data_IF_058344152479
#
_entry.id   IF_058344152479
#
_cell.length_a   1.000
_cell.length_b   1.000
_cell.length_c   1.000
_cell.angle_alpha   90.00
_cell.angle_beta   90.00
_cell.angle_gamma   90.00
#
_symmetry.space_group_name_H-M   'P 1'
#
loop_
_entity.id
_entity.type
_entity.pdbx_description
1 polymer ?
#
# COMPACT_ATOMS: atom_id res chain seq x y z
N UNK A 1 -27.31 -1.89 67.80
CA UNK A 1 -26.29 -2.64 68.28
C UNK A 1 -25.30 -2.80 67.19
N UNK A 2 -24.18 -2.15 67.49
CA UNK A 2 -22.37 -2.46 67.67
C UNK A 2 -21.89 -3.63 66.38
N UNK A 3 -21.27 -2.99 65.82
CA UNK A 3 -19.78 -3.08 65.71
C UNK A 3 -18.75 -4.24 66.01
N UNK A 4 -18.26 -5.35 65.19
CA UNK A 4 -16.73 -4.87 64.52
C UNK A 4 -16.37 -6.05 64.07
N UNK A 5 -15.66 -6.39 62.99
CA UNK A 5 -14.24 -6.26 62.96
C UNK A 5 -13.64 -6.61 61.70
N UNK A 6 -12.52 -5.88 61.07
CA UNK A 6 -11.75 -6.39 60.12
C UNK A 6 -10.77 -7.11 60.39
N UNK A 7 -9.22 -7.15 59.67
CA UNK A 7 -9.10 -7.48 58.12
C UNK A 7 -7.39 -7.92 58.38
N UNK A 8 -6.75 -9.04 57.52
CA UNK A 8 -5.23 -9.44 57.34
C UNK A 8 -5.29 -10.96 57.41
N UNK A 9 -5.89 -11.61 56.27
CA UNK A 9 -4.95 -13.20 55.61
C UNK A 9 -5.60 -13.21 54.73
N UNK A 10 -5.46 -12.43 53.40
CA UNK A 10 -5.66 -12.27 52.12
C UNK A 10 -4.08 -12.36 51.03
N UNK A 11 -3.25 -11.26 51.96
CA UNK A 11 -1.73 -10.64 51.40
C UNK A 11 -0.68 -11.65 50.92
N UNK A 12 -0.96 -13.30 51.43
CA UNK A 12 0.06 -13.95 51.61
C UNK A 12 0.06 -15.01 50.84
N UNK A 13 -0.60 -15.68 50.92
CA UNK A 13 -1.08 -16.35 49.49
C UNK A 13 -0.99 -16.13 48.00
N UNK A 14 -1.73 -15.13 47.99
CA UNK A 14 -1.08 -14.69 46.43
C UNK A 14 0.22 -14.38 46.04
N UNK A 15 1.04 -14.28 47.32
CA UNK A 15 2.45 -13.54 46.97
C UNK A 15 2.89 -15.01 46.01
N UNK A 16 3.08 -15.74 47.00
CA UNK A 16 3.84 -17.43 46.76
C UNK A 16 3.55 -17.94 45.45
N UNK A 17 2.16 -17.78 44.99
CA UNK A 17 1.73 -18.00 43.38
C UNK A 17 2.62 -17.33 42.40
N UNK A 18 2.72 -15.59 43.13
CA UNK A 18 3.65 -14.89 42.12
C UNK A 18 4.87 -15.60 41.38
N UNK A 19 5.59 -15.84 42.61
CA UNK A 19 6.82 -16.39 42.64
C UNK A 19 7.41 -17.99 42.22
N UNK A 20 6.53 -18.41 41.84
CA UNK A 20 6.70 -19.93 41.39
C UNK A 20 6.15 -20.04 39.91
N UNK A 21 5.51 -18.47 39.10
CA UNK A 21 5.25 -17.98 37.83
C UNK A 21 6.38 -17.53 37.39
N UNK A 22 7.65 -17.17 38.13
CA UNK A 22 8.70 -16.45 37.09
C UNK A 22 10.31 -17.21 36.64
N UNK A 23 9.72 -18.82 37.21
CA UNK A 23 10.69 -19.76 36.97
C UNK A 23 10.42 -20.46 35.81
N UNK A 24 10.11 -20.18 34.81
CA UNK A 24 9.41 -20.91 33.52
C UNK A 24 8.87 -20.62 32.44
N UNK A 25 10.13 -19.57 32.19
CA UNK A 25 10.19 -19.13 30.09
C UNK A 25 11.32 -18.68 29.68
N UNK A 26 12.30 -19.35 29.68
CA UNK A 26 13.40 -19.36 29.15
C UNK A 26 13.48 -20.62 28.02
N UNK A 27 13.85 -19.81 26.89
CA UNK A 27 14.14 -20.91 25.37
C UNK A 27 13.21 -21.40 24.89
N UNK A 28 12.17 -20.09 24.13
CA UNK A 28 11.85 -20.72 22.46
C UNK A 28 11.26 -19.34 21.51
N UNK A 29 12.36 -18.56 21.67
CA UNK A 29 12.50 -17.31 20.73
C UNK A 29 13.69 -17.74 19.42
N UNK A 30 14.08 -18.65 19.87
CA UNK A 30 15.33 -19.20 18.69
C UNK A 30 14.98 -19.65 17.24
N UNK A 31 13.96 -19.95 17.19
CA UNK A 31 13.18 -21.07 16.21
C UNK A 31 12.91 -19.64 14.76
N UNK A 32 12.33 -18.94 15.07
CA UNK A 32 11.88 -18.10 13.74
C UNK A 32 12.60 -17.59 13.24
N UNK A 33 13.49 -16.72 13.46
CA UNK A 33 15.02 -16.53 12.38
C UNK A 33 15.90 -17.32 11.82
N UNK A 34 15.41 -18.91 11.50
CA UNK A 34 16.52 -20.01 11.04
C UNK A 34 15.64 -20.40 9.51
N UNK A 35 14.46 -19.77 9.69
CA UNK A 35 13.96 -20.24 8.82
C UNK A 35 14.32 -19.63 7.24
N UNK A 36 14.72 -18.24 7.44
CA UNK A 36 14.47 -17.55 6.56
C UNK A 36 15.66 -17.68 5.69
N UNK A 37 17.09 -17.95 6.25
CA UNK A 37 18.26 -18.22 5.28
C UNK A 37 18.13 -19.37 4.43
N UNK A 38 16.97 -20.49 4.82
CA UNK A 38 17.16 -21.87 4.42
C UNK A 38 16.56 -21.89 3.23
N UNK A 39 16.04 -20.88 2.91
CA UNK A 39 15.39 -20.51 1.36
C UNK A 39 15.90 -20.03 0.17
N UNK A 40 17.28 -18.95 0.98
CA UNK A 40 18.12 -18.48 0.02
C UNK A 40 18.53 -19.55 -1.05
N UNK A 41 18.97 -19.07 -2.00
CA UNK A 41 20.18 -20.11 -2.97
C UNK A 41 21.29 -20.15 -2.76
N UNK A 42 22.26 -20.69 -2.79
CA UNK A 42 23.85 -20.88 -2.73
C UNK A 42 24.76 -20.10 -3.37
N UNK A 43 25.39 -19.32 -2.73
CA UNK A 43 26.01 -18.36 -3.49
C UNK A 43 27.94 -18.87 -3.47
N UNK A 44 28.07 -18.71 -4.24
CA UNK A 44 29.65 -19.14 -4.73
C UNK A 44 30.56 -17.92 -4.50
N UNK A 45 30.15 -16.34 -4.85
CA UNK A 45 30.50 -15.29 -4.51
C UNK A 45 31.63 -14.82 -5.25
N UNK A 46 32.44 -13.89 -5.35
CA UNK A 46 33.40 -13.06 -6.24
C UNK A 46 34.86 -14.11 -6.11
N UNK A 47 35.43 -14.49 -5.01
CA UNK A 47 36.65 -15.25 -4.77
C UNK A 47 36.90 -16.51 -5.53
N UNK A 48 37.57 -16.52 -5.43
CA UNK A 48 38.77 -18.34 -6.47
C UNK A 48 38.75 -19.19 -5.73
N UNK A 49 38.61 -19.38 -4.66
CA UNK A 49 39.14 -20.51 -3.77
C UNK A 49 38.20 -21.49 -4.23
N UNK A 50 38.31 -22.77 -3.78
CA UNK A 50 37.06 -23.47 -3.74
C UNK A 50 36.72 -24.64 -2.37
N UNK A 51 36.08 -23.78 -1.87
CA UNK A 51 35.53 -24.43 -0.92
C UNK A 51 34.52 -25.75 -0.57
N UNK A 52 34.49 -26.47 -0.77
CA UNK A 52 33.34 -27.87 -0.66
C UNK A 52 32.49 -27.50 0.70
N UNK A 53 31.15 -26.74 -0.14
CA UNK A 53 30.11 -26.73 1.35
C UNK A 53 28.73 -27.15 1.20
N UNK A 54 27.75 -27.04 2.33
CA UNK A 54 26.80 -27.49 2.00
C UNK A 54 25.70 -26.53 2.10
N UNK A 55 24.63 -26.63 0.85
CA UNK A 55 23.13 -25.56 1.07
C UNK A 55 22.15 -26.54 0.99
N UNK A 56 21.54 -25.74 1.28
CA UNK A 56 19.35 -26.65 1.69
C UNK A 56 18.72 -26.37 0.51
N UNK A 57 18.60 -26.85 -0.36
CA UNK A 57 17.38 -26.69 -1.43
C UNK A 57 16.28 -26.99 -0.96
N UNK A 58 15.06 -25.88 -1.10
CA UNK A 58 14.00 -26.00 -0.32
C UNK A 58 12.75 -26.59 -1.35
N UNK A 59 13.53 -26.37 -2.81
CA UNK A 59 12.31 -27.11 -3.68
C UNK A 59 12.77 -28.56 -3.50
N UNK A 60 13.69 -29.18 -3.57
CA UNK A 60 13.84 -30.69 -3.40
C UNK A 60 13.78 -30.94 -1.76
N UNK A 61 13.97 -30.38 -1.03
CA UNK A 61 14.13 -30.62 0.75
C UNK A 61 15.28 -30.97 1.13
N UNK A 62 16.21 -30.77 0.28
CA UNK A 62 17.41 -31.52 0.46
C UNK A 62 18.51 -30.66 0.70
N UNK A 63 19.65 -31.41 1.51
CA UNK A 63 21.21 -30.46 1.95
C UNK A 63 21.89 -31.02 0.78
N UNK A 64 22.19 -30.30 -0.08
CA UNK A 64 23.37 -30.56 -1.43
C UNK A 64 24.81 -29.47 -1.56
N UNK A 65 25.58 -30.20 -1.96
CA UNK A 65 27.18 -29.69 -2.38
C UNK A 65 27.12 -28.69 -2.65
N UNK A 66 27.86 -28.33 -2.70
CA UNK A 66 28.50 -26.32 -4.00
C UNK A 66 29.91 -25.91 -3.34
N UNK A 67 30.54 -25.37 -4.49
CA UNK A 67 31.78 -24.96 -4.22
C UNK A 67 31.69 -23.39 -3.71
N UNK A 68 32.00 -23.08 -2.43
CA UNK A 68 31.90 -21.47 -2.03
C UNK A 68 33.33 -21.30 -2.55
N UNK A 69 33.48 -19.95 -3.01
CA UNK A 69 34.55 -18.93 -3.23
C UNK A 69 35.74 -18.43 -2.33
N UNK A 70 35.04 -18.51 -0.82
CA UNK A 70 35.29 -18.00 -0.01
C UNK A 70 34.92 -16.98 0.19
N UNK A 71 34.20 -15.92 -0.50
CA UNK A 71 34.01 -14.69 -0.21
C UNK A 71 32.17 -14.00 -0.24
N UNK A 72 31.90 -13.45 0.26
CA UNK A 72 30.17 -12.70 -0.14
C UNK A 72 29.49 -14.26 -0.34
N UNK A 73 29.51 -15.00 0.48
CA UNK A 73 28.43 -15.89 0.62
C UNK A 73 27.23 -15.72 1.37
N UNK A 74 26.05 -16.27 1.59
CA UNK A 74 24.79 -15.99 2.28
C UNK A 74 24.98 -17.35 3.42
N UNK A 75 23.60 -17.19 4.44
CA UNK A 75 24.02 -18.12 5.42
C UNK A 75 23.33 -19.63 4.91
N UNK A 76 22.87 -19.94 3.91
CA UNK A 76 22.63 -21.09 3.43
C UNK A 76 24.27 -22.44 3.03
N UNK A 77 24.99 -21.52 3.70
CA UNK A 77 26.32 -22.34 3.65
C UNK A 77 26.54 -22.64 4.77
N UNK A 78 27.31 -24.60 4.78
CA UNK A 78 27.35 -25.54 5.66
C UNK A 78 28.58 -25.78 5.53
N UNK A 79 28.95 -26.53 6.47
CA UNK A 79 30.77 -27.07 6.59
C UNK A 79 30.33 -28.38 5.98
N UNK A 80 28.97 -29.09 7.15
CA UNK A 80 28.56 -30.51 6.72
C UNK A 80 27.45 -30.65 6.13
N UNK A 81 26.59 -31.94 6.17
CA UNK A 81 25.76 -31.96 6.17
C UNK A 81 24.89 -32.50 6.66
N UNK A 82 25.46 -32.69 8.01
CA UNK A 82 24.23 -32.73 9.36
C UNK A 82 24.20 -31.57 9.71
N UNK A 83 25.18 -30.39 9.85
CA UNK A 83 24.90 -29.01 10.00
C UNK A 83 23.59 -28.35 9.59
N UNK A 84 23.62 -28.91 7.70
CA UNK A 84 22.63 -27.75 6.91
C UNK A 84 21.06 -28.64 7.41
N UNK A 85 21.14 -30.42 7.60
CA UNK A 85 19.95 -30.56 8.06
C UNK A 85 19.25 -30.23 9.13
N UNK A 86 20.81 -30.21 10.44
CA UNK A 86 20.01 -29.73 11.65
C UNK A 86 19.28 -28.30 11.59
N UNK A 87 20.06 -27.31 10.69
CA UNK A 87 19.44 -26.08 11.16
C UNK A 87 17.75 -26.03 9.42
N UNK A 88 18.11 -26.95 8.94
CA UNK A 88 16.76 -26.28 7.70
C UNK A 88 15.94 -27.62 7.23
N UNK A 89 16.55 -28.56 7.77
CA UNK A 89 15.04 -30.18 7.26
C UNK A 89 14.00 -29.89 7.77
N UNK A 90 13.06 -30.18 7.04
CA UNK A 90 11.44 -29.76 6.62
C UNK A 90 11.00 -28.71 6.40
N UNK A 91 11.95 -27.21 5.89
CA UNK A 91 11.66 -26.37 5.53
C UNK A 91 11.25 -26.51 4.19
N UNK A 92 10.15 -26.16 3.48
CA UNK A 92 9.70 -25.99 2.23
C UNK A 92 9.01 -25.18 1.93
N UNK A 93 8.59 -24.42 0.55
CA UNK A 93 7.98 -23.37 0.21
C UNK A 93 6.75 -22.88 0.34
N UNK A 94 6.08 -23.84 1.06
CA UNK A 94 4.30 -23.53 1.97
C UNK A 94 4.89 -23.42 2.95
N UNK A 95 5.68 -24.08 4.00
CA UNK A 95 5.39 -23.75 5.39
C UNK A 95 5.50 -21.97 6.33
N UNK A 96 5.83 -21.21 5.33
CA UNK A 96 5.70 -20.01 5.65
C UNK A 96 3.82 -19.62 5.57
N UNK A 97 3.14 -20.34 4.99
CA UNK A 97 1.49 -19.65 4.90
C UNK A 97 0.91 -20.24 5.96
N UNK A 98 1.25 -21.10 6.71
CA UNK A 98 0.81 -21.87 8.26
C UNK A 98 1.53 -20.86 9.11
N UNK A 99 2.35 -20.30 9.19
CA UNK A 99 3.26 -20.09 10.81
C UNK A 99 3.08 -18.14 10.61
N UNK A 100 2.85 -17.63 9.23
CA UNK A 100 1.68 -16.17 9.32
C UNK A 100 0.61 -16.69 9.81
N UNK A 101 -0.22 -17.41 9.86
CA UNK A 101 -1.82 -17.74 9.32
C UNK A 101 -2.17 -17.83 11.28
N UNK A 102 -0.90 -18.08 12.10
CA UNK A 102 -1.61 -18.08 13.66
C UNK A 102 -0.97 -16.90 14.17
N UNK A 103 -0.42 -15.73 13.56
CA UNK A 103 -0.42 -14.71 14.31
C UNK A 103 -1.20 -13.18 13.72
N UNK A 104 -1.81 -13.93 13.04
CA UNK A 104 -3.70 -12.62 12.75
C UNK A 104 -4.56 -13.07 13.50
N UNK A 105 -4.93 -13.10 14.89
CA UNK A 105 -5.71 -13.32 15.67
C UNK A 105 -5.68 -11.36 16.42
N UNK A 106 -5.58 -10.73 16.00
CA UNK A 106 -5.34 -9.37 16.43
C UNK A 106 -5.53 -7.89 15.55
N UNK A 107 -6.33 -7.24 15.00
CA UNK A 107 -6.04 -5.96 14.43
C UNK A 107 -5.67 -5.99 12.87
N UNK A 108 -6.43 -6.68 11.99
CA UNK A 108 -6.38 -6.19 10.53
C UNK A 108 -8.16 -6.11 10.54
N UNK A 109 -7.89 -4.46 10.88
CA UNK A 109 -9.44 -3.95 9.94
C UNK A 109 -8.75 -1.92 10.22
N UNK A 110 -7.46 -2.10 10.06
CA UNK A 110 -6.86 -0.99 9.39
C UNK A 110 -5.93 -0.94 8.26
N UNK A 111 -6.39 -0.30 6.77
CA UNK A 111 -5.66 -0.43 5.64
C UNK A 111 -4.59 0.31 5.75
N UNK A 112 -3.31 -0.32 6.10
CA UNK A 112 -2.36 0.56 6.20
C UNK A 112 -1.80 0.87 5.09
N UNK A 113 -2.11 1.83 4.56
CA UNK A 113 -1.09 2.79 3.75
C UNK A 113 0.10 2.50 2.71
N UNK A 114 0.10 2.50 1.31
CA UNK A 114 0.97 1.82 -0.13
C UNK A 114 2.14 3.01 0.86
N UNK A 115 3.23 1.77 1.61
CA UNK A 115 4.44 2.46 1.57
C UNK A 115 4.92 2.80 0.14
N UNK A 116 5.57 3.75 0.14
CA UNK A 116 6.09 4.22 -0.88
C UNK A 116 7.46 3.77 -1.75
N UNK A 117 7.78 2.11 -1.35
CA UNK A 117 8.49 1.03 -1.75
C UNK A 117 7.82 0.90 -2.76
N UNK A 118 6.50 0.52 -3.07
CA UNK A 118 5.76 -0.27 -3.85
C UNK A 118 5.71 0.71 -5.14
N UNK A 119 5.70 2.24 -5.06
CA UNK A 119 6.08 3.01 -6.05
C UNK A 119 6.94 2.76 -7.00
N UNK A 120 8.38 2.43 -6.30
CA UNK A 120 9.46 2.55 -7.09
C UNK A 120 9.48 1.24 -8.05
N UNK A 121 9.67 0.43 -6.92
CA UNK A 121 9.88 -1.36 -7.74
C UNK A 121 8.89 -1.16 -8.91
N UNK A 122 7.56 -0.44 -9.07
CA UNK A 122 6.72 -0.52 -10.02
C UNK A 122 6.67 0.51 -11.47
N UNK A 123 7.45 1.39 -11.12
CA UNK A 123 8.22 2.38 -11.96
C UNK A 123 9.19 2.08 -12.44
N UNK A 124 10.46 1.12 -12.01
CA UNK A 124 11.70 0.54 -11.98
C UNK A 124 11.56 -1.10 -13.34
N UNK A 125 10.23 -1.85 -12.95
CA UNK A 125 10.10 -2.63 -13.02
C UNK A 125 9.06 -3.00 -14.64
N UNK A 126 7.73 -2.25 -14.36
CA UNK A 126 6.95 -1.88 -15.92
C UNK A 126 6.58 -0.82 -16.00
N UNK A 127 6.66 0.28 -15.84
CA UNK A 127 6.52 1.75 -16.24
C UNK A 127 7.94 2.29 -16.85
N UNK A 128 9.11 1.72 -16.23
CA UNK A 128 10.61 2.11 -17.51
C UNK A 128 9.97 2.00 -18.80
N UNK A 129 10.19 2.50 -19.96
CA UNK A 129 10.20 2.50 -21.16
C UNK A 129 11.34 1.55 -21.85
N UNK A 130 11.17 0.34 -22.72
CA UNK A 130 12.06 -0.64 -23.09
C UNK A 130 13.41 -0.19 -23.66
N UNK A 131 14.56 -0.48 -23.19
CA UNK A 131 16.03 -0.01 -23.67
C UNK A 131 16.59 -1.25 -24.64
N UNK A 132 17.46 -0.81 -25.81
CA UNK A 132 17.80 -1.62 -26.44
C UNK A 132 19.45 -1.80 -26.05
N UNK A 133 19.68 -1.11 -25.33
CA UNK A 133 21.45 -0.73 -25.02
C UNK A 133 22.23 -0.55 -26.57
N UNK A 134 23.26 -0.48 -25.89
CA UNK A 134 24.58 -0.16 -27.16
C UNK A 134 25.02 -1.21 -27.83
N UNK A 135 24.96 -2.39 -26.98
CA UNK A 135 25.65 -4.14 -27.72
C UNK A 135 24.65 -4.31 -28.71
N UNK A 136 25.60 -5.01 -29.81
CA UNK A 136 24.81 -5.56 -31.22
C UNK A 136 23.93 -6.49 -31.06
N UNK A 137 23.77 -7.37 -30.01
CA UNK A 137 23.40 -8.95 -30.42
C UNK A 137 21.81 -8.61 -30.64
N UNK A 138 20.88 -9.20 -30.86
CA UNK A 138 19.68 -9.73 -31.39
C UNK A 138 18.80 -10.60 -30.35
N UNK A 139 18.60 -10.27 -29.22
CA UNK A 139 17.63 -10.71 -27.80
C UNK A 139 16.36 -10.24 -27.91
N UNK A 140 15.12 -11.38 -28.37
CA UNK A 140 14.24 -10.86 -28.39
C UNK A 140 13.31 -11.38 -26.97
N UNK A 141 12.96 -9.78 -26.34
CA UNK A 141 12.29 -9.51 -25.20
C UNK A 141 10.86 -9.20 -25.18
N UNK A 142 10.73 -8.96 -23.90
CA UNK A 142 8.84 -8.64 -23.68
C UNK A 142 9.42 -7.23 -22.49
N UNK A 143 8.65 -6.28 -22.95
CA UNK A 143 8.34 -5.12 -22.11
C UNK A 143 7.04 -4.73 -22.01
N UNK A 144 6.66 -4.18 -20.32
CA UNK A 144 5.38 -3.80 -20.16
C UNK A 144 5.30 -2.40 -20.70
N UNK A 145 4.15 -2.26 -21.38
CA UNK A 145 3.64 -0.82 -21.74
C UNK A 145 2.42 -0.49 -20.66
N UNK A 146 2.39 0.59 -20.27
CA UNK A 146 1.91 1.26 -19.43
C UNK A 146 0.55 1.77 -20.43
N UNK A 147 1.17 2.51 -21.59
CA UNK A 147 0.23 3.25 -22.41
C UNK A 147 -1.13 2.02 -22.92
N UNK A 148 -0.83 1.02 -23.45
CA UNK A 148 -1.54 0.11 -23.57
C UNK A 148 -2.04 -0.97 -22.74
N UNK A 149 -1.25 -1.44 -21.35
CA UNK A 149 -1.73 -1.83 -20.72
C UNK A 149 -1.50 -3.29 -21.21
N UNK A 150 -0.23 -3.75 -21.71
CA UNK A 150 0.41 -5.22 -22.44
C UNK A 150 1.56 -5.07 -22.59
N UNK A 151 2.22 -6.29 -22.64
CA UNK A 151 3.31 -7.05 -22.61
C UNK A 151 4.15 -6.57 -24.31
N UNK A 152 4.48 -6.19 -25.07
CA UNK A 152 4.87 -6.02 -26.55
C UNK A 152 6.21 -6.17 -26.06
N UNK A 153 6.92 -6.98 -27.61
CA UNK A 153 7.92 -7.56 -27.93
C UNK A 153 9.06 -6.27 -28.08
N UNK A 154 10.24 -6.69 -28.02
CA UNK A 154 11.34 -5.77 -28.50
C UNK A 154 12.98 -5.99 -28.36
N UNK A 155 13.67 -5.59 -29.38
CA UNK A 155 15.11 -6.18 -29.08
C UNK A 155 15.70 -5.92 -28.23
N UNK A 156 16.48 -6.59 -27.49
CA UNK A 156 17.30 -6.38 -26.65
C UNK A 156 19.27 -6.25 -26.87
N UNK A 157 19.53 -5.49 -27.49
CA UNK A 157 21.13 -5.30 -27.44
C UNK A 157 22.26 -6.36 -26.83
N UNK A 158 21.43 -6.61 -25.46
CA UNK A 158 22.65 -7.82 -24.50
C UNK A 158 23.24 -6.77 -23.73
N UNK A 159 23.33 -5.50 -23.15
CA UNK A 159 23.67 -4.87 -22.78
C UNK A 159 23.36 -3.77 -22.37
N UNK A 160 23.33 -3.26 -20.49
CA UNK A 160 22.83 -1.49 -20.51
C UNK A 160 21.48 -1.36 -20.58
N UNK A 161 20.65 -2.55 -20.34
CA UNK A 161 19.01 -3.01 -20.62
C UNK A 161 18.96 -1.93 -19.23
N UNK A 162 17.43 -1.77 -18.73
CA UNK A 162 16.81 -1.74 -17.85
C UNK A 162 16.13 -3.33 -16.99
N UNK A 163 15.30 -2.75 -15.91
CA UNK A 163 14.34 -3.64 -15.58
C UNK A 163 13.12 -3.86 -16.14
N UNK A 164 12.55 -3.08 -17.17
CA UNK A 164 11.31 -3.68 -18.21
C UNK A 164 11.87 -4.51 -18.97
N UNK A 165 12.18 -5.68 -18.47
CA UNK A 165 13.00 -6.48 -19.80
C UNK A 165 12.35 -7.81 -19.42
N UNK A 166 11.77 -8.85 -20.05
CA UNK A 166 11.59 -10.56 -19.51
C UNK A 166 11.78 -11.42 -21.02
N UNK A 167 11.82 -12.27 -20.31
CA UNK A 167 12.04 -13.59 -21.10
C UNK A 167 10.52 -13.94 -22.28
N UNK A 168 9.43 -13.80 -21.42
CA UNK A 168 8.61 -14.36 -22.01
C UNK A 168 7.28 -12.82 -21.64
N UNK A 169 5.86 -13.65 -22.17
CA UNK A 169 5.04 -12.32 -22.19
C UNK A 169 4.76 -12.92 -21.03
N UNK A 170 4.44 -14.01 -20.39
CA UNK A 170 3.63 -14.39 -19.63
C UNK A 170 4.47 -14.15 -18.15
N UNK A 171 5.77 -14.08 -17.78
CA UNK A 171 6.44 -14.05 -16.80
C UNK A 171 6.22 -11.54 -16.93
N UNK A 172 6.42 -11.00 -18.00
CA UNK A 172 5.77 -10.13 -18.11
C UNK A 172 4.27 -9.29 -17.38
N UNK A 173 3.57 -10.31 -17.88
CA UNK A 173 2.17 -10.14 -17.63
C UNK A 173 1.88 -10.10 -16.11
N UNK A 174 2.65 -11.51 -15.61
CA UNK A 174 2.47 -11.99 -14.64
C UNK A 174 2.94 -10.64 -13.61
N UNK A 175 3.98 -10.38 -13.70
CA UNK A 175 5.15 -8.95 -13.05
C UNK A 175 4.17 -7.75 -13.07
N UNK A 176 3.36 -7.51 -13.97
CA UNK A 176 3.02 -6.00 -14.18
C UNK A 176 1.65 -5.64 -14.28
N UNK A 177 0.83 -6.62 -14.71
CA UNK A 177 -0.73 -6.86 -14.95
C UNK A 177 -1.32 -6.93 -13.66
N UNK A 178 -2.44 -5.94 -13.71
CA UNK A 178 -3.18 -5.56 -12.47
C UNK A 178 -2.42 -5.18 -11.27
N UNK A 179 -0.56 -4.74 -10.90
CA UNK A 179 -0.20 -4.24 -9.96
C UNK A 179 -0.69 -2.18 -10.65
N UNK A 180 -1.83 -2.00 -10.95
CA UNK A 180 -2.18 -0.28 -11.19
C UNK A 180 -2.75 -0.31 -10.12
N UNK A 181 -2.22 -0.45 -8.67
CA UNK A 181 -3.06 0.42 -7.86
C UNK A 181 -3.65 1.64 -7.72
N UNK A 182 -4.86 2.27 -8.41
CA UNK A 182 -5.06 3.47 -8.70
C UNK A 182 -4.25 4.42 -9.93
N UNK A 183 -5.06 4.69 -10.78
CA UNK A 183 -4.00 5.97 -11.59
C UNK A 183 -4.25 6.33 -10.21
N UNK A 184 -2.97 7.25 -10.15
CA UNK A 184 -2.55 8.60 -9.99
C UNK A 184 -2.35 8.89 -11.48
N UNK A 185 -3.87 9.42 -11.78
CA UNK A 185 -3.92 9.91 -13.40
C UNK A 185 -3.08 11.03 -13.28
N UNK A 186 -2.52 10.40 -14.75
CA UNK A 186 -1.19 11.36 -15.17
C UNK A 186 -1.79 12.58 -15.42
N UNK A 187 -1.53 13.55 -14.75
CA UNK A 187 -1.99 14.93 -14.74
C UNK A 187 -1.13 15.36 -16.40
N UNK A 188 -2.05 14.90 -17.07
CA UNK A 188 -1.69 15.78 -18.48
C UNK A 188 -2.19 16.85 -17.83
N UNK A 189 -1.37 17.88 -17.64
CA UNK A 189 -1.60 19.29 -17.04
C UNK A 189 -2.83 19.62 -18.22
N UNK A 190 -2.76 19.40 -19.31
CA UNK A 190 -3.97 19.94 -20.23
C UNK A 190 -5.23 19.87 -19.66
N UNK A 191 -5.56 18.33 -19.28
CA UNK A 191 -7.01 17.86 -18.97
C UNK A 191 -7.32 18.41 -17.34
N UNK A 192 -6.31 18.69 -16.54
CA UNK A 192 -6.26 19.37 -15.40
C UNK A 192 -6.81 20.83 -15.04
N UNK A 193 -6.09 21.29 -16.34
CA UNK A 193 -6.58 23.24 -16.76
C UNK A 193 -7.98 22.85 -17.44
N UNK A 194 -8.05 21.93 -18.08
CA UNK A 194 -9.71 22.13 -18.33
C UNK A 194 -10.38 22.19 -17.41
N UNK A 195 -10.72 21.19 -16.62
CA UNK A 195 -11.77 20.19 -15.57
C UNK A 195 -11.58 21.80 -14.78
N UNK A 196 -10.25 22.42 -14.29
CA UNK A 196 -10.31 23.45 -13.63
C UNK A 196 -11.00 24.82 -14.21
N UNK A 197 -10.84 25.05 -15.43
CA UNK A 197 -11.40 26.46 -16.07
C UNK A 197 -12.91 25.65 -16.33
N UNK A 198 -13.74 24.82 -16.93
CA UNK A 198 -14.44 24.01 -16.41
C UNK A 198 -15.49 24.54 -15.26
N UNK A 199 -14.61 24.21 -13.67
CA UNK A 199 -14.91 24.39 -12.64
C UNK A 199 -15.20 26.49 -12.22
N UNK A 200 -14.18 26.52 -12.67
CA UNK A 200 -14.02 28.39 -12.42
C UNK A 200 -15.32 28.50 -13.53
N UNK A 201 -15.52 28.32 -14.53
CA UNK A 201 -17.08 29.11 -15.30
C UNK A 201 -18.22 28.67 -14.38
N UNK A 202 -18.36 27.35 -14.25
CA UNK A 202 -19.57 27.05 -13.79
C UNK A 202 -19.82 27.93 -12.21
N UNK A 203 -18.46 28.12 -11.01
CA UNK A 203 -18.72 29.30 -10.68
C UNK A 203 -19.39 30.54 -10.62
N UNK A 204 -18.36 31.42 -11.56
CA UNK A 204 -18.79 32.68 -12.00
C UNK A 204 -20.05 32.71 -12.46
N UNK A 205 -21.03 31.46 -13.09
CA UNK A 205 -22.10 31.36 -13.72
C UNK A 205 -23.08 31.38 -12.46
N UNK A 206 -22.85 30.55 -11.34
CA UNK A 206 -23.64 30.37 -10.32
C UNK A 206 -23.73 31.75 -9.32
N UNK A 207 -22.29 32.28 -9.71
CA UNK A 207 -22.42 33.75 -8.56
C UNK A 207 -22.83 34.55 -9.27
N UNK A 208 -23.49 34.59 -10.95
CA UNK A 208 -23.73 35.72 -11.13
C UNK A 208 -25.59 35.26 -11.19
N UNK A 209 -25.51 34.26 -11.57
CA UNK A 209 -27.29 33.96 -10.81
C UNK A 209 -27.51 34.53 -9.61
N UNK A 210 -26.91 33.91 -9.18
CA UNK A 210 -27.34 34.52 -7.08
C UNK A 210 -27.42 36.22 -7.36
N UNK A 211 -26.67 36.76 -7.66
CA UNK A 211 -26.74 37.76 -7.84
C UNK A 211 -28.24 38.52 -8.44
N UNK A 212 -28.52 38.12 -9.85
CA UNK A 212 -29.17 38.45 -10.63
C UNK A 212 -30.93 37.80 -9.74
N UNK A 213 -30.94 36.78 -8.77
CA UNK A 213 -31.76 36.55 -8.26
C UNK A 213 -31.92 37.38 -6.88
N UNK A 214 -30.70 38.10 -6.06
CA UNK A 214 -30.63 39.19 -5.01
C UNK A 214 -31.31 40.28 -5.35
N UNK A 215 -30.65 40.58 -7.25
CA UNK A 215 -31.19 42.17 -8.01
C UNK A 215 -32.65 42.02 -8.12
N UNK A 216 -33.24 40.80 -8.75
CA UNK A 216 -34.67 40.40 -8.77
C UNK A 216 -35.41 40.43 -7.48
N UNK A 217 -35.13 39.78 -7.24
CA UNK A 217 -36.06 39.68 -5.26
C UNK A 217 -35.84 41.26 -4.70
N UNK A 218 -34.90 42.12 -4.51
CA UNK A 218 -34.73 43.38 -4.19
C UNK A 218 -35.71 44.19 -4.76
N UNK A 219 -35.48 44.01 -6.69
CA UNK A 219 -36.51 45.36 -7.41
C UNK A 219 -38.16 44.27 -6.65
N UNK A 220 -38.15 43.66 -7.07
CA UNK A 220 -39.45 42.86 -6.29
C UNK A 220 -40.23 43.57 -5.42
N UNK A 221 -39.30 43.39 -4.41
CA UNK A 221 -39.55 44.14 -2.95
C UNK A 221 -40.05 45.18 -3.01
N UNK A 222 -38.91 46.42 -3.99
CA UNK A 222 -39.72 47.66 -4.16
C UNK A 222 -40.53 48.01 -4.75
N UNK A 223 -41.24 46.62 -6.11
CA UNK A 223 -42.22 47.01 -6.61
C UNK A 223 -43.71 46.46 -5.71
N UNK A 224 -43.62 45.83 -4.84
CA UNK A 224 -44.38 45.20 -4.05
C UNK A 224 -44.46 46.64 -2.74
N UNK A 225 -43.35 46.99 -2.67
CA UNK A 225 -43.80 48.55 -1.30
C UNK A 225 -44.68 49.42 -2.17
N UNK A 226 -44.25 49.74 -3.52
CA UNK A 226 -44.91 50.84 -4.16
C UNK A 226 -46.32 50.15 -4.71
N UNK A 227 -46.55 49.12 -4.78
CA UNK A 227 -48.21 48.99 -5.43
C UNK A 227 -48.91 48.51 -3.50
N UNK A 228 -48.01 48.44 -2.68
CA UNK A 228 -48.98 48.67 -1.57
C UNK A 228 -48.91 50.30 -0.90
N UNK A 229 -47.77 51.15 -1.31
CA UNK A 229 -48.04 52.58 -1.53
C UNK A 229 -49.07 53.55 -2.78
N UNK A 230 -49.75 52.29 -3.86
CA UNK A 230 -50.25 52.74 -4.85
C UNK A 230 -51.63 53.67 -4.20
N UNK A 231 -51.90 54.80 -3.96
CA UNK A 231 -52.40 56.23 -4.14
C UNK A 231 -54.06 56.23 -4.06
N UNK A 232 -54.93 54.39 -3.67
CA UNK A 232 -56.32 54.18 -3.52
C UNK A 232 -56.84 54.19 -1.99
N UNK A 233 -55.97 54.22 -1.56
CA UNK A 233 -56.87 54.15 0.30
C UNK A 233 -56.46 55.08 1.13
N UNK A 234 -55.93 56.25 0.35
CA UNK A 234 -55.38 56.90 1.77
C UNK A 234 -56.74 57.99 1.77
N UNK A 235 -57.58 58.24 0.36
CA UNK A 235 -58.81 59.30 0.52
C UNK A 235 -60.29 58.76 1.05
N UNK A 236 -60.39 57.31 1.68
CA UNK A 236 -61.89 56.61 1.61
C UNK A 236 -61.90 56.77 3.62
N UNK A 237 -60.63 56.86 4.07
CA UNK A 237 -61.04 56.92 5.59
C UNK A 237 -61.43 57.84 6.44
N UNK A 238 -60.89 59.33 5.20
CA UNK A 238 -61.32 60.45 6.19
C UNK A 238 -62.49 61.26 6.01
N UNK A 239 -63.84 60.25 5.20
CA UNK A 239 -64.96 60.70 4.94
C UNK A 239 -66.12 59.55 5.60
N UNK A 240 -65.63 58.92 6.20
CA UNK A 240 -66.77 58.05 7.18
C UNK A 240 -66.99 58.71 8.36
N UNK A 241 -66.37 59.52 8.93
CA UNK A 241 -66.42 59.60 10.57
C UNK A 241 -67.46 61.24 10.59
N UNK A 242 -68.21 61.45 9.67
CA UNK A 242 -69.18 62.70 9.66
C UNK A 242 -70.83 62.73 10.04
N UNK A 243 -71.27 61.34 9.67
CA UNK A 243 -72.47 61.10 9.54
C UNK A 243 -72.78 60.44 10.53
N UNK A 244 -72.94 60.33 12.01
CA UNK A 244 -73.61 59.54 13.05
C UNK A 244 -73.40 60.73 14.72
N UNK A 245 -74.98 61.34 14.77
CA UNK A 245 -74.87 62.57 15.20
C UNK A 245 -76.41 62.45 15.03
#
# INVERSE_FOLDING_TARGET
MAQLCGPRRCGVLLALLASLLLFGAEAADGERSVHEFCRVSKIVGRCRASFPRWWYNVTDGSCQQFVYGGCEGNNNNYLTKEECLKKCAGVTENTIDDLATSRNGADSSVPSVPRRQDSDDLAKYCTAKAVTGPCRASFPRWYFDVEKNSCDNFIYGGCRGNKNSYLSKEECMHHCFGKQLYPVLPHGTKVVVLVGLFVMVLIVLLGASVVCLIRVARRNQERTLRTVWSSGDDKEQLVKNTYVL
#
